data_IF_799086632771
#
_entry.id   IF_799086632771
#
_cell.length_a   1.000
_cell.length_b   1.000
_cell.length_c   1.000
_cell.angle_alpha   90.00
_cell.angle_beta   90.00
_cell.angle_gamma   90.00
#
_symmetry.space_group_name_H-M   'P 1'
#
loop_
_entity.id
_entity.type
_entity.pdbx_description
1 polymer ?
#
# COMPACT_ATOMS: atom_id res chain seq x y z
N UNK A 1 2.65 -6.06 -8.04
CA UNK A 1 1.36 -5.97 -7.04
C UNK A 1 2.10 -6.25 -5.53
N UNK A 2 0.93 -6.60 -5.04
CA UNK A 2 1.76 -6.54 -3.22
C UNK A 2 2.11 -8.01 -2.73
N UNK A 3 1.32 -9.31 -3.71
CA UNK A 3 2.08 -10.46 -3.84
C UNK A 3 3.64 -10.35 -4.69
N UNK A 4 3.61 -10.12 -5.34
CA UNK A 4 4.72 -9.79 -5.88
C UNK A 4 5.97 -9.06 -4.83
N UNK A 5 5.46 -7.91 -4.04
CA UNK A 5 6.66 -7.68 -3.15
C UNK A 5 6.42 -8.53 -2.24
N UNK A 6 5.38 -9.11 -1.57
CA UNK A 6 5.98 -9.92 -0.17
C UNK A 6 6.72 -11.31 -1.06
N UNK A 7 7.20 -11.54 -1.94
CA UNK A 7 7.76 -12.45 -3.14
C UNK A 7 9.04 -12.30 -2.81
N UNK A 8 9.02 -10.95 -3.06
CA UNK A 8 10.59 -9.87 -3.24
C UNK A 8 11.10 -9.83 -2.14
N UNK A 9 10.59 -9.40 -0.90
CA UNK A 9 10.30 -9.02 0.13
C UNK A 9 11.40 -10.90 1.12
N UNK A 10 11.02 -11.63 0.67
CA UNK A 10 10.91 -13.21 1.16
C UNK A 10 12.22 -13.77 0.54
N UNK A 11 12.57 -13.19 -0.74
CA UNK A 11 13.86 -13.63 -1.14
C UNK A 11 15.23 -13.04 -0.70
N UNK A 12 14.76 -11.37 -0.16
CA UNK A 12 15.77 -10.59 0.41
C UNK A 12 16.08 -10.98 1.89
N UNK A 13 15.17 -11.94 2.20
CA UNK A 13 15.22 -12.58 3.89
C UNK A 13 14.63 -11.43 4.85
N UNK A 14 13.85 -10.23 4.28
CA UNK A 14 12.95 -9.18 4.81
C UNK A 14 11.78 -9.43 5.24
N UNK A 15 11.26 -10.78 5.00
CA UNK A 15 9.64 -11.11 5.49
C UNK A 15 9.72 -12.51 6.12
N UNK A 16 8.99 -12.61 7.30
CA UNK A 16 8.86 -13.32 8.53
C UNK A 16 7.43 -14.19 8.58
N UNK A 17 7.26 -15.04 7.84
CA UNK A 17 6.23 -15.88 7.58
C UNK A 17 5.96 -16.26 9.06
N UNK A 18 4.60 -15.81 9.69
CA UNK A 18 3.84 -16.42 10.73
C UNK A 18 2.59 -17.07 11.01
N UNK A 19 2.73 -18.80 11.33
CA UNK A 19 1.72 -19.73 10.65
C UNK A 19 1.18 -19.85 11.92
N UNK A 20 1.54 -19.62 13.38
CA UNK A 20 0.86 -20.04 14.51
C UNK A 20 -0.46 -18.93 14.64
N UNK A 21 -1.71 -19.61 15.07
CA UNK A 21 -2.88 -18.53 14.95
C UNK A 21 -2.38 -16.97 15.77
N UNK A 22 -2.61 -16.09 15.41
CA UNK A 22 -2.16 -14.73 15.97
C UNK A 22 -3.25 -13.92 16.08
N UNK A 23 -3.83 -13.10 17.31
CA UNK A 23 -4.98 -12.27 17.05
C UNK A 23 -4.92 -10.98 16.50
N UNK A 24 -6.36 -10.41 15.85
CA UNK A 24 -6.10 -9.27 15.50
C UNK A 24 -6.42 -8.06 16.47
N UNK A 25 -7.10 -8.65 17.89
CA UNK A 25 -7.14 -7.62 19.27
C UNK A 25 -5.65 -7.18 19.60
N UNK A 26 -4.95 -6.56 19.57
CA UNK A 26 -3.64 -5.95 20.05
C UNK A 26 -2.78 -6.89 19.91
N UNK A 27 -2.73 -7.96 19.48
CA UNK A 27 -1.70 -8.99 19.62
C UNK A 27 -0.59 -8.67 18.59
N UNK A 28 -1.41 -8.81 17.07
CA UNK A 28 -0.80 -8.54 15.98
C UNK A 28 0.08 -7.18 15.98
N UNK A 29 -0.78 -6.13 16.59
CA UNK A 29 -0.41 -4.84 16.78
C UNK A 29 0.83 -4.68 17.60
N UNK A 30 1.04 -5.35 18.91
CA UNK A 30 2.25 -5.95 19.37
C UNK A 30 3.51 -5.96 19.32
N UNK A 31 3.24 -6.97 18.40
CA UNK A 31 4.25 -7.85 18.03
C UNK A 31 4.62 -6.65 16.82
N UNK A 32 3.68 -6.10 16.09
CA UNK A 32 4.60 -5.45 14.91
C UNK A 32 4.94 -4.28 15.27
N UNK A 33 4.76 -3.61 16.52
CA UNK A 33 5.28 -2.63 17.15
C UNK A 33 6.67 -3.06 17.79
N UNK A 34 6.77 -3.99 18.36
CA UNK A 34 8.10 -4.74 18.81
C UNK A 34 9.05 -4.89 17.47
N UNK A 35 8.46 -5.11 16.15
CA UNK A 35 9.02 -5.57 15.09
C UNK A 35 9.91 -4.45 14.53
N UNK A 36 9.04 -2.97 14.73
CA UNK A 36 9.38 -1.64 14.19
C UNK A 36 10.34 -1.14 14.92
N UNK A 37 10.25 -1.29 16.23
CA UNK A 37 11.34 -0.74 17.46
C UNK A 37 12.77 -1.54 16.95
N UNK A 38 12.54 -3.29 16.80
CA UNK A 38 13.80 -3.56 16.55
C UNK A 38 14.79 -3.50 15.34
N UNK A 39 14.03 -2.85 14.39
CA UNK A 39 14.81 -2.34 12.98
C UNK A 39 13.79 -4.31 12.24
N UNK A 40 13.45 -4.38 12.69
CA UNK A 40 13.31 -6.11 12.66
C UNK A 40 12.43 -6.15 11.15
N UNK A 41 12.14 -7.30 9.70
CA UNK A 41 11.86 -7.42 8.88
C UNK A 41 10.25 -7.66 9.06
N UNK A 42 9.53 -7.29 7.30
CA UNK A 42 8.14 -7.54 7.55
C UNK A 42 7.47 -8.61 8.18
N UNK A 43 6.10 -8.42 8.25
CA UNK A 43 5.86 -9.72 8.68
C UNK A 43 4.88 -10.22 8.16
N UNK A 44 4.30 -11.32 7.83
CA UNK A 44 2.81 -11.47 7.35
C UNK A 44 2.26 -13.03 8.34
N UNK A 45 1.30 -12.54 8.29
CA UNK A 45 0.22 -13.71 9.20
C UNK A 45 -0.38 -14.56 8.76
N UNK A 46 -0.06 -15.80 8.00
CA UNK A 46 -0.86 -16.47 7.68
C UNK A 46 -2.34 -17.29 8.26
N UNK A 47 -2.18 -17.26 9.87
CA UNK A 47 -3.13 -17.70 10.09
C UNK A 47 -4.18 -16.42 11.43
N UNK A 48 -4.85 -15.89 11.10
CA UNK A 48 -5.42 -14.49 11.53
C UNK A 48 -6.37 -15.15 12.07
N UNK A 49 -6.70 -14.66 13.71
CA UNK A 49 -8.25 -14.87 14.51
C UNK A 49 -8.63 -13.69 14.64
N UNK A 50 -9.69 -13.02 14.16
CA UNK A 50 -10.70 -11.78 14.10
C UNK A 50 -11.16 -11.87 15.58
N UNK A 51 -11.74 -10.90 15.63
CA UNK A 51 -12.00 -10.52 17.01
C UNK A 51 -13.55 -10.92 17.70
N UNK A 52 -14.02 -11.93 16.61
CA UNK A 52 -15.13 -13.21 16.62
C UNK A 52 -14.81 -14.27 16.71
N UNK A 53 -13.52 -14.64 17.18
CA UNK A 53 -12.88 -16.11 17.08
C UNK A 53 -12.84 -16.35 16.20
N UNK A 54 -13.20 -16.10 15.15
CA UNK A 54 -13.00 -16.72 13.40
C UNK A 54 -11.73 -17.24 13.42
N UNK A 55 -10.81 -18.24 12.42
CA UNK A 55 -9.84 -17.93 11.72
C UNK A 55 -10.26 -17.32 10.66
N UNK A 56 -9.86 -16.69 9.76
CA UNK A 56 -9.78 -16.14 8.46
C UNK A 56 -8.60 -16.54 7.22
N UNK A 57 -9.16 -17.20 6.30
CA UNK A 57 -8.07 -17.65 5.24
C UNK A 57 -7.65 -16.75 4.33
N UNK A 58 -8.01 -14.70 5.27
CA UNK A 58 -7.00 -14.08 4.56
C UNK A 58 -5.75 -13.50 5.47
N UNK A 59 -4.51 -13.94 5.09
CA UNK A 59 -3.46 -13.41 5.55
C UNK A 59 -3.21 -11.75 5.92
N UNK A 60 -2.41 -11.18 6.71
CA UNK A 60 -2.39 -10.03 7.04
C UNK A 60 -1.13 -9.75 6.93
N UNK A 61 -0.62 -8.99 6.60
CA UNK A 61 0.90 -8.46 5.95
C UNK A 61 1.23 -6.95 6.77
N UNK A 62 1.88 -6.79 7.21
CA UNK A 62 2.50 -5.76 8.23
C UNK A 62 4.04 -4.84 8.19
N UNK A 63 4.04 -3.93 8.24
CA UNK A 63 5.58 -3.51 8.58
C UNK A 63 5.99 -3.56 7.59
N UNK A 64 5.55 -3.61 6.39
CA UNK A 64 5.85 -3.57 4.91
C UNK A 64 7.00 -2.39 4.28
N UNK A 65 6.56 -1.16 5.00
CA UNK A 65 7.69 -0.16 4.83
C UNK A 65 8.64 0.68 6.07
N UNK A 66 8.77 -0.49 7.13
CA UNK A 66 9.22 -0.30 8.28
C UNK A 66 10.88 0.20 8.24
N UNK A 67 11.33 -0.20 6.89
CA UNK A 67 12.83 0.77 6.92
C UNK A 67 12.73 1.35 5.05
N UNK A 68 13.81 2.29 5.31
CA UNK A 68 14.07 3.05 4.15
C UNK A 68 14.59 2.80 2.84
N UNK A 69 15.21 1.06 3.34
CA UNK A 69 15.35 0.60 1.85
C UNK A 69 13.98 -0.53 1.44
N UNK A 70 13.17 -1.07 2.60
CA UNK A 70 11.89 -1.45 2.01
C UNK A 70 11.05 -0.67 1.43
N UNK A 71 10.98 0.80 1.74
CA UNK A 71 10.57 1.90 0.92
C UNK A 71 11.21 2.07 -0.52
N UNK A 72 12.42 2.34 -0.57
CA UNK A 72 13.04 2.54 -1.88
C UNK A 72 12.98 1.49 -2.69
N UNK A 73 12.76 -0.33 -2.35
CA UNK A 73 12.28 -1.70 -3.00
C UNK A 73 10.90 -1.17 -3.33
N UNK A 74 10.02 -1.15 -2.64
CA UNK A 74 8.46 -0.63 -3.05
C UNK A 74 7.96 0.49 -3.76
N UNK A 75 9.19 1.73 -4.17
CA UNK A 75 9.13 2.97 -5.30
C UNK A 75 9.94 2.28 -6.33
N UNK A 76 10.61 0.89 -6.30
CA UNK A 76 11.29 0.66 -7.63
C UNK A 76 12.45 1.08 -7.97
N UNK A 77 13.23 1.87 -6.80
CA UNK A 77 14.50 2.57 -6.41
C UNK A 77 15.12 2.28 -5.59
N UNK A 78 17.04 2.41 -5.67
CA UNK A 78 17.93 2.23 -4.84
C UNK A 78 17.83 2.78 -3.71
N UNK A 79 17.69 3.85 -3.56
CA UNK A 79 17.58 4.99 -2.53
C UNK A 79 16.58 5.51 -2.83
N UNK A 80 15.46 5.83 -1.37
CA UNK A 80 14.26 7.03 -1.39
C UNK A 80 15.19 8.35 -2.04
N UNK A 81 16.14 8.72 -2.13
CA UNK A 81 16.64 10.35 -2.63
C UNK A 81 16.07 10.36 -4.09
N UNK A 82 16.21 9.28 -4.68
CA UNK A 82 16.07 9.33 -6.03
C UNK A 82 14.98 9.61 -6.53
N UNK A 83 13.55 9.41 -5.35
CA UNK A 83 12.18 9.79 -5.57
C UNK A 83 12.55 11.06 -5.69
N UNK A 84 12.92 11.92 -4.97
CA UNK A 84 13.10 13.17 -4.49
C UNK A 84 13.72 14.23 -5.70
N UNK A 85 14.58 13.79 -6.68
CA UNK A 85 15.16 13.83 -7.53
C UNK A 85 14.16 13.49 -8.86
N UNK A 86 13.48 12.54 -8.98
CA UNK A 86 12.72 12.66 -9.90
C UNK A 86 11.21 13.24 -9.59
N UNK A 87 10.55 13.79 -8.28
CA UNK A 87 9.79 15.08 -8.55
C UNK A 87 10.53 15.97 -9.03
N UNK A 88 11.49 16.16 -8.42
CA UNK A 88 12.30 17.66 -8.93
C UNK A 88 11.80 17.91 -10.62
N UNK A 89 12.28 16.75 -10.98
CA UNK A 89 13.05 16.39 -12.66
C UNK A 89 11.08 17.07 -13.28
N UNK A 90 10.28 16.76 -12.63
CA UNK A 90 8.91 17.01 -12.74
C UNK A 90 8.19 18.29 -12.75
N UNK A 91 8.68 18.52 -11.26
CA UNK A 91 8.41 20.05 -10.91
C UNK A 91 8.93 21.05 -12.43
N UNK A 92 10.35 20.92 -12.37
CA UNK A 92 11.15 21.87 -13.48
C UNK A 92 10.43 21.97 -14.85
N UNK A 93 10.01 20.55 -15.04
CA UNK A 93 8.97 20.25 -16.41
C UNK A 93 7.59 21.07 -16.65
N UNK A 94 6.81 21.04 -15.62
CA UNK A 94 5.99 21.81 -15.65
C UNK A 94 6.05 22.99 -15.15
N UNK A 95 6.79 23.90 -14.98
CA UNK A 95 7.57 25.25 -14.79
C UNK A 95 7.81 26.27 -15.84
N UNK A 96 8.39 25.32 -17.36
CA UNK A 96 8.50 25.48 -18.18
C UNK A 96 9.50 25.07 -18.83
N UNK A 97 9.15 24.61 -20.22
CA UNK A 97 9.91 23.61 -20.96
C UNK A 97 11.75 24.35 -21.49
N UNK A 98 12.89 23.28 -21.24
CA UNK A 98 13.76 23.76 -21.13
C UNK A 98 14.79 24.49 -22.19
N UNK A 99 15.38 25.76 -22.45
CA UNK A 99 15.33 26.38 -23.51
C UNK A 99 16.67 25.68 -24.00
N UNK A 100 16.77 25.43 -25.58
CA UNK A 100 17.27 24.59 -26.40
C UNK A 100 17.29 23.31 -26.92
N UNK A 101 17.13 22.97 -28.35
CA UNK A 101 17.25 21.81 -28.90
C UNK A 101 17.61 19.94 -28.34
N UNK A 102 18.72 20.19 -27.67
CA UNK A 102 19.42 19.31 -26.73
C UNK A 102 17.85 18.86 -25.78
N UNK A 103 17.87 19.44 -24.99
CA UNK A 103 17.49 19.86 -23.39
C UNK A 103 15.75 19.48 -24.11
N UNK A 104 15.58 19.75 -25.16
CA UNK A 104 13.86 19.17 -25.91
C UNK A 104 13.39 18.00 -26.84
N UNK A 105 14.71 17.59 -26.73
CA UNK A 105 14.80 15.86 -27.10
C UNK A 105 15.08 15.23 -25.83
N UNK A 106 16.25 15.75 -24.70
CA UNK A 106 15.81 14.94 -23.27
C UNK A 106 14.75 14.96 -22.47
N UNK A 107 14.22 16.04 -22.70
CA UNK A 107 12.69 16.40 -22.18
C UNK A 107 11.57 15.10 -22.97
N UNK A 108 11.73 14.64 -24.15
CA UNK A 108 11.01 13.61 -24.46
C UNK A 108 11.01 12.20 -23.74
N UNK A 109 12.20 11.72 -23.87
CA UNK A 109 12.04 10.92 -23.04
C UNK A 109 11.72 10.77 -21.70
N UNK A 110 11.58 11.51 -20.73
CA UNK A 110 11.30 12.15 -19.36
C UNK A 110 9.50 12.29 -20.02
N UNK A 111 8.80 12.73 -20.88
CA UNK A 111 7.40 13.06 -21.01
C UNK A 111 6.73 11.87 -21.34
N UNK A 112 7.39 10.94 -21.61
CA UNK A 112 7.16 9.51 -22.25
C UNK A 112 7.30 8.17 -21.17
N UNK A 113 7.84 8.92 -20.20
CA UNK A 113 7.59 8.30 -18.88
C UNK A 113 6.81 8.72 -18.44
N UNK A 114 6.53 10.09 -18.24
CA UNK A 114 5.69 10.32 -17.65
C UNK A 114 4.04 9.96 -18.09
N UNK A 115 4.19 9.89 -19.75
CA UNK A 115 2.56 9.24 -19.63
C UNK A 115 2.74 8.00 -19.65
N UNK A 116 3.45 7.46 -19.47
CA UNK A 116 3.40 5.59 -18.77
C UNK A 116 2.49 5.76 -17.03
N UNK A 117 2.75 6.72 -16.75
CA UNK A 117 2.18 7.00 -15.30
C UNK A 117 0.78 7.44 -15.22
N UNK A 118 -0.03 7.79 -16.46
CA UNK A 118 -1.51 8.07 -16.29
C UNK A 118 -2.20 6.65 -16.66
N UNK A 119 -3.12 7.09 -15.40
CA UNK A 119 -4.20 5.81 -15.38
C UNK A 119 -4.56 4.91 -16.63
N UNK A 120 -4.85 3.83 -17.03
CA UNK A 120 -5.13 3.12 -18.30
C UNK A 120 -7.03 2.47 -17.35
N UNK A 121 -7.92 2.96 -18.41
CA UNK A 121 -9.47 2.71 -18.29
C UNK A 121 -9.23 0.72 -18.64
N UNK A 122 -9.45 -0.06 -17.91
CA UNK A 122 -9.88 -1.70 -18.47
C UNK A 122 -11.15 -2.04 -18.11
N UNK A 123 -11.57 -2.94 -18.99
CA UNK A 123 -13.06 -3.42 -18.79
C UNK A 123 -13.57 -4.27 -17.28
N UNK A 124 -12.52 -5.25 -17.67
CA UNK A 124 -12.48 -5.92 -16.70
C UNK A 124 -11.04 -5.93 -15.58
N UNK A 125 -11.08 -5.95 -14.51
CA UNK A 125 -10.22 -6.22 -13.53
C UNK A 125 -10.25 -7.16 -12.63
N UNK A 126 -9.22 -7.71 -11.46
CA UNK A 126 -9.31 -8.87 -11.04
C UNK A 126 -9.91 -8.52 -9.26
N UNK A 127 -9.96 -7.18 -8.80
CA UNK A 127 -10.64 -6.91 -7.89
C UNK A 127 -11.71 -6.70 -8.50
N UNK A 128 -12.40 -7.12 -9.25
CA UNK A 128 -14.19 -7.02 -10.15
C UNK A 128 -14.67 -8.71 -10.08
N UNK A 129 -13.63 -9.58 -9.67
CA UNK A 129 -14.23 -10.90 -9.66
C UNK A 129 -15.03 -11.36 -8.56
N UNK A 130 -14.96 -10.57 -7.44
CA UNK A 130 -15.85 -10.68 -6.58
C UNK A 130 -16.88 -9.69 -5.98
N UNK A 131 -17.95 -9.87 -6.22
CA UNK A 131 -18.90 -8.71 -5.37
C UNK A 131 -20.19 -9.07 -4.92
N UNK A 132 -20.02 -8.59 -3.82
CA UNK A 132 -21.29 -8.42 -2.99
C UNK A 132 -21.83 -7.25 -2.41
N UNK A 133 -22.90 -7.79 -2.86
CA UNK A 133 -24.37 -6.22 -1.98
C UNK A 133 -25.37 -6.59 -1.49
N UNK A 134 -26.03 -5.59 -1.03
CA UNK A 134 -27.37 -5.62 -0.25
C UNK A 134 -26.83 -6.12 0.94
N UNK A 135 -27.55 -6.81 1.51
CA UNK A 135 -27.85 -7.45 3.07
C UNK A 135 -26.50 -8.92 3.16
N UNK A 136 -26.09 -9.12 1.92
CA UNK A 136 -24.99 -10.10 1.99
C UNK A 136 -23.46 -9.40 2.23
N UNK A 137 -23.24 -8.20 2.43
CA UNK A 137 -22.36 -7.06 2.43
C UNK A 137 -21.70 -7.38 4.30
N UNK A 138 -20.20 -8.04 4.52
CA UNK A 138 -19.88 -8.11 5.93
C UNK A 138 -18.80 -7.66 5.97
N UNK A 139 -18.18 -7.02 6.56
CA UNK A 139 -17.06 -6.62 6.55
C UNK A 139 -15.90 -7.04 7.80
N UNK A 140 -16.51 -7.69 8.12
CA UNK A 140 -15.81 -8.85 9.21
C UNK A 140 -15.52 -10.12 8.41
N UNK A 141 -15.08 -10.12 7.08
CA UNK A 141 -14.72 -10.99 6.45
C UNK A 141 -13.17 -10.29 6.38
N UNK A 142 -13.00 -8.80 6.92
CA UNK A 142 -11.56 -8.61 6.48
C UNK A 142 -10.47 -8.78 8.08
N UNK A 143 -9.47 -9.14 7.97
CA UNK A 143 -8.80 -8.86 8.91
C UNK A 143 -8.24 -7.68 9.82
N UNK A 144 -9.49 -6.73 10.21
CA UNK A 144 -9.28 -6.09 10.73
C UNK A 144 -8.80 -5.75 11.65
N UNK A 145 -7.80 -4.37 12.42
CA UNK A 145 -6.61 -4.72 13.30
C UNK A 145 -7.43 -3.76 14.67
N UNK A 146 -7.59 -4.18 16.09
CA UNK A 146 -7.51 -3.16 16.89
C UNK A 146 -6.11 -2.97 17.55
N UNK A 147 -5.60 -1.63 17.36
CA UNK A 147 -4.22 -1.11 17.32
C UNK A 147 -3.95 -0.88 19.26
N UNK A 148 -4.96 -0.32 20.05
CA UNK A 148 -4.56 0.25 21.63
C UNK A 148 -5.66 -0.29 22.28
N UNK A 149 -5.66 -0.71 23.44
CA UNK A 149 -6.43 -1.08 23.86
C UNK A 149 -7.92 -0.15 24.63
N UNK A 150 -7.68 1.28 23.94
CA UNK A 150 -8.74 1.86 24.68
C UNK A 150 -9.38 2.50 23.00
N UNK A 151 -9.15 1.78 21.87
CA UNK A 151 -9.72 2.18 20.12
C UNK A 151 -11.47 1.80 20.30
N UNK A 152 -11.73 2.56 19.65
CA UNK A 152 -13.46 2.34 19.80
C UNK A 152 -13.96 1.48 18.75
N UNK A 153 -12.76 1.07 18.18
CA UNK A 153 -13.26 0.00 17.23
C UNK A 153 -11.96 -0.80 16.07
N UNK A 154 -12.08 -1.58 15.40
CA UNK A 154 -10.94 -1.64 14.79
C UNK A 154 -10.67 -0.83 13.35
N UNK A 155 -9.79 -1.10 12.82
CA UNK A 155 -9.61 0.29 11.64
C UNK A 155 -9.24 -0.73 10.21
N UNK A 156 -9.34 -0.25 9.17
CA UNK A 156 -8.67 -0.78 8.37
C UNK A 156 -7.58 0.54 7.71
N UNK A 157 -6.38 0.24 8.42
CA UNK A 157 -4.74 0.51 8.00
C UNK A 157 -4.57 1.24 6.89
N UNK A 158 -3.69 1.94 6.36
CA UNK A 158 -3.45 2.41 4.87
C UNK A 158 -4.07 2.04 3.80
N UNK A 159 -5.64 2.59 3.47
CA UNK A 159 -6.58 2.42 2.75
C UNK A 159 -6.14 3.68 1.66
N UNK A 160 -6.05 2.90 0.80
CA UNK A 160 -6.09 4.06 -0.64
C UNK A 160 -7.51 4.13 -0.88
N UNK A 161 -8.28 5.12 -0.54
CA UNK A 161 -9.31 5.82 -0.63
C UNK A 161 -9.70 6.85 -1.93
N UNK A 162 -10.47 6.43 -2.95
CA UNK A 162 -10.76 6.88 -4.03
C UNK A 162 -12.19 7.07 -3.89
N UNK A 163 -12.61 8.42 -3.85
CA UNK A 163 -13.82 8.85 -3.77
C UNK A 163 -14.05 9.66 -5.48
N UNK A 164 -15.20 9.98 -5.26
CA UNK A 164 -15.54 11.15 -6.61
C UNK A 164 -16.61 12.08 -6.20
N UNK A 165 -16.65 13.28 -6.51
CA UNK A 165 -17.46 14.53 -6.15
C UNK A 165 -18.52 13.97 -7.07
N UNK A 166 -20.23 14.22 -6.58
CA UNK A 166 -21.18 14.28 -6.76
C UNK A 166 -21.27 15.02 -7.72
N UNK A 167 -21.13 16.39 -7.82
CA UNK A 167 -21.78 17.68 -8.41
C UNK A 167 -20.76 17.58 -9.64
N UNK A 168 -19.55 17.39 -9.14
CA UNK A 168 -18.55 18.24 -10.30
C UNK A 168 -17.94 16.57 -10.90
N UNK A 169 -17.92 15.59 -10.54
CA UNK A 169 -17.64 14.08 -10.88
C UNK A 169 -15.99 14.17 -10.89
N UNK A 170 -15.46 15.02 -10.20
CA UNK A 170 -14.20 14.92 -10.27
C UNK A 170 -13.52 14.08 -9.03
N UNK A 171 -12.50 13.09 -9.54
CA UNK A 171 -12.26 11.72 -8.48
C UNK A 171 -10.91 12.61 -7.40
N UNK A 172 -10.83 12.26 -6.35
CA UNK A 172 -10.10 12.15 -5.30
C UNK A 172 -9.74 10.70 -4.62
N UNK A 173 -7.91 10.96 -4.77
CA UNK A 173 -7.65 9.70 -4.10
C UNK A 173 -6.75 10.00 -2.88
N UNK A 174 -6.87 9.26 -1.32
CA UNK A 174 -6.34 9.64 -0.59
C UNK A 174 -6.04 8.34 0.32
N UNK A 175 -5.04 8.74 1.26
CA UNK A 175 -4.87 7.87 1.96
C UNK A 175 -5.73 8.19 3.37
N UNK A 176 -6.73 7.46 3.82
CA UNK A 176 -7.54 7.67 5.16
C UNK A 176 -7.80 6.72 6.00
N UNK A 177 -7.60 6.41 7.19
CA UNK A 177 -7.75 5.37 8.00
C UNK A 177 -9.72 5.18 8.46
N UNK A 178 -9.80 4.00 7.92
CA UNK A 178 -11.37 3.35 8.46
C UNK A 178 -11.53 3.03 9.27
N UNK A 179 -12.45 3.58 10.38
CA UNK A 179 -12.79 2.82 11.82
C UNK A 179 -14.03 2.10 11.33
#
# INVERSE_FOLDING_TARGET
DLREFLDFLDEKGELRRIRVPVRTNLEIAEIADRAVKSGGPALLFENVITHNQESKNMPLAINLFGTHQRMAWALGVDDVSQVTKRVRGLLKMIQGPPSGLRNKIRSLGQIAEFAKTQPKEVRRAPCQDVVITGDDVDLDVLPTLKCWPLDAGTFITLPLVITRDPTTGTRNVGTYRMQ
#
